data_IF_585856300272
#
_entry.id   IF_585856300272
#
_cell.length_a   1.000
_cell.length_b   1.000
_cell.length_c   1.000
_cell.angle_alpha   90.00
_cell.angle_beta   90.00
_cell.angle_gamma   90.00
#
_symmetry.space_group_name_H-M   'P 1'
#
loop_
_entity.id
_entity.type
_entity.pdbx_description
1 polymer ?
#
# COMPACT_ATOMS: atom_id res chain seq x y z
N UNK A 1 17.63 -17.48 10.52
CA UNK A 1 16.98 -16.63 9.59
C UNK A 1 15.71 -16.79 9.12
N UNK A 2 14.94 -17.18 9.80
CA UNK A 2 13.38 -17.44 9.25
C UNK A 2 12.76 -16.06 10.05
N UNK A 3 13.04 -15.29 11.52
CA UNK A 3 12.01 -14.69 11.79
C UNK A 3 11.67 -13.24 11.03
N UNK A 4 12.11 -13.00 9.84
CA UNK A 4 11.64 -11.84 9.38
C UNK A 4 10.32 -12.10 8.41
N UNK A 5 10.11 -12.62 7.87
CA UNK A 5 9.34 -13.33 7.14
C UNK A 5 7.88 -13.20 7.69
N UNK A 6 7.96 -13.62 8.90
CA UNK A 6 6.44 -13.85 9.77
C UNK A 6 6.19 -12.31 10.40
N UNK A 7 6.30 -11.60 10.20
CA UNK A 7 6.16 -10.13 10.55
C UNK A 7 5.52 -9.30 9.31
N UNK A 8 6.00 -9.54 8.13
CA UNK A 8 5.73 -9.09 7.06
C UNK A 8 3.91 -9.47 6.56
N UNK A 9 4.23 -11.22 6.75
CA UNK A 9 2.69 -11.44 6.30
C UNK A 9 1.81 -11.35 7.40
N UNK A 10 2.31 -10.98 8.61
CA UNK A 10 1.45 -10.68 9.60
C UNK A 10 0.68 -9.33 9.57
N UNK A 11 1.61 -8.22 8.92
CA UNK A 11 1.14 -6.82 8.52
C UNK A 11 0.20 -7.01 6.99
N UNK A 12 0.40 -7.98 6.52
CA UNK A 12 -0.72 -7.96 4.87
C UNK A 12 -2.20 -8.66 6.10
N UNK A 13 -2.15 -9.61 6.69
CA UNK A 13 -2.96 -10.39 7.28
C UNK A 13 -3.78 -9.24 7.59
N UNK A 14 -3.42 -8.67 8.66
CA UNK A 14 -3.83 -7.34 9.53
C UNK A 14 -5.06 -6.48 8.60
N UNK A 15 -3.86 -5.99 7.66
CA UNK A 15 -4.72 -5.20 6.51
C UNK A 15 -5.92 -5.41 5.54
N UNK A 16 -5.83 -6.93 5.52
CA UNK A 16 -6.87 -7.68 4.58
C UNK A 16 -8.00 -8.17 5.65
N UNK A 17 -7.74 -8.51 6.82
CA UNK A 17 -9.00 -8.80 7.90
C UNK A 17 -9.43 -7.66 8.54
N UNK A 18 -9.05 -5.97 8.36
CA UNK A 18 -9.69 -5.06 8.80
C UNK A 18 -10.56 -4.88 7.45
N UNK A 19 -9.81 -5.13 6.25
CA UNK A 19 -10.78 -4.58 4.87
C UNK A 19 -12.00 -5.35 5.27
N UNK A 20 -12.09 -6.68 5.03
CA UNK A 20 -13.06 -7.66 5.13
C UNK A 20 -14.18 -7.41 6.32
N UNK A 21 -13.60 -6.90 7.44
CA UNK A 21 -14.42 -6.69 9.00
C UNK A 21 -15.57 -5.19 8.12
N UNK A 22 -14.86 -4.28 7.74
CA UNK A 22 -15.24 -3.03 6.57
C UNK A 22 -16.68 -3.59 5.72
N UNK A 23 -16.05 -4.65 4.89
CA UNK A 23 -17.56 -5.10 4.02
C UNK A 23 -18.43 -5.79 4.34
N UNK A 24 -18.37 -6.20 5.29
CA UNK A 24 -19.42 -6.92 5.97
C UNK A 24 -20.34 -5.98 6.92
N UNK A 25 -19.73 -4.98 7.60
CA UNK A 25 -20.62 -3.99 8.38
C UNK A 25 -21.76 -3.56 7.83
N UNK A 26 -21.61 -3.11 6.34
CA UNK A 26 -21.92 -1.77 5.49
C UNK A 26 -22.86 -2.58 4.89
N UNK A 27 -24.01 -3.86 5.09
CA UNK A 27 -24.89 -4.02 4.29
C UNK A 27 -25.99 -4.90 4.98
N UNK A 28 -26.83 -4.12 5.91
CA UNK A 28 -27.94 -4.86 6.29
C UNK A 28 -28.59 -4.01 6.35
N UNK A 29 -29.66 -3.61 5.88
CA UNK A 29 -30.88 -3.61 5.60
C UNK A 29 -31.90 -4.67 4.92
N UNK A 30 -32.41 -5.27 6.28
CA UNK A 30 -33.32 -6.47 6.09
C UNK A 30 -33.80 -6.77 7.03
N UNK A 31 -34.94 -7.10 7.33
CA UNK A 31 -35.44 -7.87 8.55
C UNK A 31 -35.23 -8.30 9.20
N UNK A 32 -34.79 -9.08 10.25
CA UNK A 32 -34.50 -9.78 11.19
C UNK A 32 -34.95 -9.24 12.92
N UNK A 33 -36.25 -10.54 12.95
CA UNK A 33 -36.84 -9.75 14.51
C UNK A 33 -36.98 -10.73 15.41
N UNK A 34 -34.73 -11.29 15.55
CA UNK A 34 -34.85 -12.83 16.32
C UNK A 34 -33.87 -12.15 17.24
N UNK A 35 -33.47 -11.08 17.51
CA UNK A 35 -32.80 -10.70 19.18
C UNK A 35 -33.45 -10.12 20.03
N UNK A 36 -34.22 -10.43 20.61
CA UNK A 36 -35.12 -9.84 21.81
C UNK A 36 -34.31 -10.90 23.15
N UNK A 37 -33.10 -9.40 23.68
CA UNK A 37 -32.50 -9.75 25.32
C UNK A 37 -33.72 -8.85 25.92
N UNK A 38 -34.29 -9.73 26.70
CA UNK A 38 -35.04 -9.12 27.41
C UNK A 38 -33.71 -9.44 29.13
N UNK A 39 -33.71 -8.08 29.46
CA UNK A 39 -32.85 -8.24 30.97
C UNK A 39 -33.97 -7.98 32.17
N UNK A 40 -34.20 -8.88 33.23
CA UNK A 40 -34.93 -8.70 34.05
C UNK A 40 -34.39 -8.31 34.77
N UNK A 41 -34.31 -7.09 36.08
CA UNK A 41 -33.60 -6.96 37.27
C UNK A 41 -34.19 -6.80 38.28
N UNK A 42 -34.25 -7.22 39.18
CA UNK A 42 -35.21 -7.36 40.31
C UNK A 42 -34.40 -6.31 41.67
N UNK A 43 -34.89 -5.57 42.25
CA UNK A 43 -34.57 -4.59 43.31
C UNK A 43 -35.47 -4.23 44.16
N UNK A 44 -34.86 -4.22 45.68
CA UNK A 44 -36.03 -4.10 46.48
C UNK A 44 -35.23 -2.60 47.12
N UNK A 45 -36.11 -1.46 46.71
CA UNK A 45 -36.30 -0.23 46.99
C UNK A 45 -36.91 0.12 48.21
N UNK A 46 -36.19 0.72 49.49
CA UNK A 46 -37.35 1.31 50.65
C UNK A 46 -38.93 0.47 50.80
N UNK A 47 -38.29 -1.18 50.73
CA UNK A 47 -39.48 -2.05 51.23
C UNK A 47 -40.87 -2.23 49.99
N UNK A 48 -40.58 -1.74 49.02
CA UNK A 48 -41.38 -1.85 48.01
C UNK A 48 -40.75 -2.73 46.73
N UNK A 49 -41.35 -3.71 46.39
CA UNK A 49 -41.27 -5.15 45.34
C UNK A 49 -40.77 -4.36 44.16
N UNK A 50 -39.33 -3.62 43.53
CA UNK A 50 -39.95 -3.16 41.93
C UNK A 50 -39.19 -4.11 40.98
N UNK A 51 -39.97 -4.10 39.96
CA UNK A 51 -39.46 -5.28 38.82
C UNK A 51 -39.12 -4.30 37.65
N UNK A 52 -38.22 -4.34 37.27
CA UNK A 52 -37.56 -3.09 35.98
C UNK A 52 -37.67 -4.31 34.40
N UNK A 53 -38.34 -4.22 33.93
CA UNK A 53 -38.01 -5.58 32.68
C UNK A 53 -37.78 -4.18 31.60
N UNK A 54 -36.65 -4.76 30.58
CA UNK A 54 -35.97 -3.45 29.67
C UNK A 54 -36.66 -4.29 28.11
N UNK A 55 -37.40 -3.95 27.63
CA UNK A 55 -37.46 -3.88 26.47
C UNK A 55 -37.36 -3.13 25.15
N UNK A 56 -35.91 -3.29 24.37
CA UNK A 56 -35.90 -2.13 23.28
C UNK A 56 -35.19 -1.01 24.10
N UNK A 57 -36.32 0.49 23.42
CA UNK A 57 -36.22 1.66 23.86
C UNK A 57 -36.79 2.15 24.90
N UNK A 58 -37.97 0.93 25.76
CA UNK A 58 -39.05 1.00 26.29
C UNK A 58 -38.26 0.20 28.05
N UNK A 59 -38.38 0.79 29.00
CA UNK A 59 -38.39 0.24 30.51
C UNK A 59 -39.93 0.26 30.75
N UNK A 60 -40.28 -0.98 31.42
CA UNK A 60 -41.46 -1.18 32.20
C UNK A 60 -40.82 -1.38 33.43
N UNK A 61 -41.39 -0.44 34.34
CA UNK A 61 -41.24 -0.42 35.90
C UNK A 61 -42.26 -1.18 36.60
N UNK A 62 -42.55 -1.99 37.28
CA UNK A 62 -43.56 -2.44 38.25
C UNK A 62 -43.64 -2.16 39.25
N UNK A 63 -44.26 -1.72 40.31
CA UNK A 63 -43.64 -1.11 41.63
C UNK A 63 -45.08 -1.73 42.71
N UNK A 64 -44.69 -2.79 43.28
CA UNK A 64 -45.64 -3.68 43.95
C UNK A 64 -46.09 -2.94 45.30
N UNK A 65 -46.95 -2.10 45.92
CA UNK A 65 -47.08 -1.23 47.20
C UNK A 65 -48.24 -1.62 47.46
N UNK A 66 -48.20 -2.95 49.01
CA UNK A 66 -49.02 -2.87 49.85
C UNK A 66 -50.63 -3.61 49.17
N UNK A 67 -50.03 -4.85 48.36
CA UNK A 67 -50.62 -5.44 47.44
C UNK A 67 -51.31 -4.40 45.90
N UNK A 68 -51.00 -3.62 45.86
CA UNK A 68 -51.57 -2.70 44.51
C UNK A 68 -50.55 -2.62 43.32
N UNK A 69 -50.65 -3.10 42.36
CA UNK A 69 -49.32 -3.19 40.80
C UNK A 69 -49.66 -1.59 40.27
N UNK A 70 -48.63 -0.71 40.51
CA UNK A 70 -48.36 0.38 39.53
C UNK A 70 -47.80 0.05 38.15
N UNK A 71 -48.17 0.08 37.33
CA UNK A 71 -47.08 0.04 36.19
C UNK A 71 -46.66 1.23 35.31
N UNK A 72 -45.86 1.94 35.41
CA UNK A 72 -45.10 2.70 35.27
C UNK A 72 -43.97 2.11 33.25
N UNK A 73 -44.44 2.66 32.38
CA UNK A 73 -43.85 2.67 31.18
C UNK A 73 -42.99 3.89 31.31
N UNK A 74 -41.48 3.81 30.84
CA UNK A 74 -40.92 4.96 31.21
C UNK A 74 -40.14 4.49 29.80
N UNK A 75 -40.23 5.59 28.63
CA UNK A 75 -39.54 5.55 27.36
C UNK A 75 -37.99 6.48 27.58
N UNK A 76 -37.34 5.82 27.79
CA UNK A 76 -35.51 5.60 28.08
C UNK A 76 -35.77 6.69 26.79
N UNK A 77 -35.67 8.34 26.81
CA UNK A 77 -34.77 9.06 26.57
C UNK A 77 -32.88 9.06 26.37
N UNK A 78 -33.08 8.46 25.37
CA UNK A 78 -31.25 7.78 25.44
C UNK A 78 -30.71 9.05 25.85
N UNK A 79 -30.25 9.09 26.78
CA UNK A 79 -28.61 9.77 27.22
C UNK A 79 -27.78 9.46 25.86
N UNK A 80 -28.19 10.34 24.69
CA UNK A 80 -27.02 10.15 23.63
C UNK A 80 -25.85 10.90 24.46
N UNK A 81 -25.12 9.54 24.96
CA UNK A 81 -23.65 9.45 25.30
C UNK A 81 -23.77 10.32 23.32
N UNK A 82 -23.16 11.04 23.50
CA UNK A 82 -22.73 11.82 22.08
C UNK A 82 -21.31 10.76 22.07
N UNK A 83 -21.28 9.53 21.47
CA UNK A 83 -20.20 9.07 20.79
C UNK A 83 -20.19 10.40 19.76
N UNK A 84 -19.02 11.64 20.22
CA UNK A 84 -18.86 12.25 19.17
C UNK A 84 -18.51 11.38 18.01
N UNK A 85 -19.61 11.35 16.94
CA UNK A 85 -19.42 11.02 15.47
C UNK A 85 -18.41 12.05 15.29
N UNK A 86 -17.09 11.77 15.35
CA UNK A 86 -15.78 12.26 14.27
C UNK A 86 -16.67 12.31 13.38
N UNK A 87 -16.62 14.31 12.62
CA UNK A 87 -17.44 14.13 11.51
C UNK A 87 -16.29 13.33 10.68
N UNK A 88 -16.91 12.48 9.79
CA UNK A 88 -16.20 11.97 8.22
C UNK A 88 -14.98 12.81 8.07
N UNK A 89 -13.45 12.40 8.19
CA UNK A 89 -12.42 13.36 8.09
C UNK A 89 -12.45 13.58 6.45
N UNK A 90 -12.09 14.92 5.88
CA UNK A 90 -12.22 14.90 4.66
C UNK A 90 -10.63 15.00 4.10
N UNK A 91 -9.67 14.05 4.89
CA UNK A 91 -8.65 14.13 4.83
C UNK A 91 -8.18 12.93 3.20
N UNK A 92 -7.15 13.04 2.35
CA UNK A 92 -7.56 13.22 0.96
C UNK A 92 -5.92 13.07 0.67
N UNK A 93 -5.14 11.74 0.78
CA UNK A 93 -4.11 11.51 -0.12
C UNK A 93 -3.65 11.78 -1.25
N UNK A 94 -2.25 11.71 -1.65
CA UNK A 94 -1.59 12.03 -2.95
C UNK A 94 -0.74 10.98 -3.41
N UNK A 95 -1.92 9.74 -3.31
CA UNK A 95 -1.09 8.59 -4.33
C UNK A 95 -1.65 8.23 -5.10
N UNK A 96 -2.80 8.38 -5.64
CA UNK A 96 -2.92 7.65 -6.87
C UNK A 96 -2.76 9.01 -8.27
N UNK A 97 -2.10 8.28 -9.00
CA UNK A 97 -1.76 9.01 -10.13
C UNK A 97 -0.63 8.38 -11.30
N UNK A 98 -0.19 9.20 -12.13
CA UNK A 98 0.60 8.61 -12.71
C UNK A 98 2.11 9.00 -11.81
N UNK A 99 2.98 8.25 -12.35
CA UNK A 99 4.66 8.84 -11.51
C UNK A 99 5.81 8.57 -12.87
N UNK A 100 6.65 9.10 -13.17
CA UNK A 100 7.50 9.05 -14.36
C UNK A 100 8.70 9.08 -13.22
N UNK A 101 9.30 8.19 -13.59
CA UNK A 101 10.70 8.70 -12.93
C UNK A 101 12.27 7.85 -13.87
N UNK A 102 13.81 8.06 -13.00
CA UNK A 102 14.54 7.29 -13.00
C UNK A 102 14.94 6.10 -12.31
N UNK A 103 15.55 4.96 -12.47
CA UNK A 103 16.18 3.92 -12.13
C UNK A 103 17.25 3.64 -12.19
N UNK A 104 18.00 4.00 -10.96
CA UNK A 104 19.59 2.95 -10.39
C UNK A 104 19.47 2.00 -9.62
N UNK A 105 20.29 1.68 -9.44
CA UNK A 105 20.76 0.50 -8.55
C UNK A 105 22.15 1.19 -7.28
N UNK A 106 21.65 0.62 -6.05
CA UNK A 106 22.78 0.56 -5.24
C UNK A 106 23.55 -0.55 -5.04
N UNK A 107 24.49 -0.82 -5.09
CA UNK A 107 25.14 -2.43 -4.19
C UNK A 107 24.78 -2.46 -2.17
N UNK A 108 25.46 -3.73 -1.66
CA UNK A 108 25.22 -3.47 -0.63
C UNK A 108 25.89 -2.33 0.25
N UNK A 109 26.62 -1.95 -0.08
CA UNK A 109 27.52 -0.89 0.67
C UNK A 109 26.69 0.56 0.35
N UNK A 110 26.01 0.55 -0.52
CA UNK A 110 25.38 1.82 -0.77
C UNK A 110 25.76 3.00 -1.56
N UNK A 111 26.46 1.70 -2.42
CA UNK A 111 27.26 2.48 -3.75
C UNK A 111 26.65 2.49 -4.86
N UNK A 112 26.85 3.30 -5.60
CA UNK A 112 26.52 3.38 -7.39
C UNK A 112 27.16 2.81 -8.53
N UNK A 113 28.29 2.63 -7.91
CA UNK A 113 29.61 2.09 -8.92
C UNK A 113 29.71 0.30 -8.50
N UNK A 114 29.59 -0.11 -9.57
CA UNK A 114 29.67 -1.49 -9.40
C UNK A 114 30.74 -2.25 -9.33
N UNK A 115 31.26 -3.36 -9.11
CA UNK A 115 32.28 -3.86 -8.70
C UNK A 115 32.04 -4.65 -10.05
N UNK A 116 34.06 -5.19 -10.32
CA UNK A 116 34.17 -5.19 -11.71
C UNK A 116 33.27 -6.44 -12.25
N UNK A 117 33.26 -7.44 -11.70
CA UNK A 117 32.49 -8.76 -11.84
C UNK A 117 30.99 -8.69 -12.12
N UNK A 118 30.06 -7.61 -11.28
CA UNK A 118 29.02 -7.17 -12.08
C UNK A 118 29.09 -6.03 -13.15
N UNK A 119 30.00 -5.60 -13.46
CA UNK A 119 30.09 -4.41 -14.36
C UNK A 119 28.88 -4.70 -15.16
N UNK A 120 28.44 -6.29 -15.89
CA UNK A 120 27.37 -6.61 -17.03
C UNK A 120 26.01 -5.95 -16.87
N UNK A 121 25.47 -5.64 -15.35
CA UNK A 121 24.47 -4.61 -14.54
C UNK A 121 25.12 -3.20 -14.69
N UNK A 122 25.86 -3.04 -15.54
CA UNK A 122 26.03 -1.41 -15.54
C UNK A 122 24.76 -0.96 -16.34
N UNK A 123 24.01 0.29 -15.67
CA UNK A 123 22.96 0.68 -16.85
C UNK A 123 23.10 2.31 -16.69
N UNK A 124 22.33 2.59 -17.95
CA UNK A 124 22.59 4.38 -18.29
C UNK A 124 21.39 4.70 -17.43
N UNK A 125 22.33 5.44 -16.28
CA UNK A 125 20.35 5.88 -15.52
C UNK A 125 19.80 6.78 -15.53
N UNK A 126 20.36 8.00 -16.67
CA UNK A 126 19.55 8.89 -17.70
C UNK A 126 18.36 8.17 -18.37
N UNK A 127 19.46 6.98 -18.87
CA UNK A 127 17.73 6.54 -19.79
C UNK A 127 17.18 5.40 -19.36
N UNK A 128 17.28 5.02 -17.93
CA UNK A 128 16.81 3.99 -17.16
C UNK A 128 15.28 4.52 -16.58
N UNK A 129 14.27 4.17 -17.13
CA UNK A 129 13.16 5.25 -16.52
C UNK A 129 12.15 3.88 -15.65
N UNK A 130 11.44 4.61 -14.74
CA UNK A 130 10.06 3.73 -14.31
C UNK A 130 9.46 4.76 -14.11
N UNK A 131 8.02 4.24 -14.84
CA UNK A 131 6.40 4.28 -14.80
C UNK A 131 5.79 3.52 -14.27
N UNK A 132 4.80 4.45 -13.47
CA UNK A 132 3.54 3.97 -12.23
C UNK A 132 2.43 4.69 -12.58
N UNK A 133 1.63 3.55 -12.50
CA UNK A 133 -0.08 3.88 -12.64
C UNK A 133 -0.39 3.18 -11.27
N UNK A 134 -0.78 4.27 -10.09
CA UNK A 134 -1.20 4.15 -9.12
C UNK A 134 -2.87 4.33 -9.25
N UNK A 135 -3.62 3.42 -9.29
CA UNK A 135 -4.71 3.24 -9.42
C UNK A 135 -6.06 3.26 -8.96
N UNK A 136 -5.74 2.93 -7.26
CA UNK A 136 -6.83 2.38 -6.41
C UNK A 136 -6.02 3.31 -4.84
N UNK A 137 -7.01 3.95 -3.81
CA UNK A 137 -6.34 4.65 -3.16
C UNK A 137 -7.26 4.95 -1.97
N UNK A 138 -6.78 4.32 -0.79
CA UNK A 138 -7.51 4.23 0.61
C UNK A 138 -6.83 5.41 1.51
N UNK A 139 -7.88 5.78 1.71
CA UNK A 139 -7.61 7.29 2.69
C UNK A 139 -8.03 6.95 4.36
N UNK A 140 -7.26 7.11 5.04
CA UNK A 140 -7.49 7.39 6.42
C UNK A 140 -7.26 8.61 7.14
N UNK A 141 -7.74 9.45 7.31
CA UNK A 141 -7.69 10.64 8.03
C UNK A 141 -7.48 10.00 10.00
N UNK A 142 -6.64 10.46 10.39
CA UNK A 142 -6.08 10.38 11.92
C UNK A 142 -6.40 11.54 12.59
N UNK A 143 -6.07 12.88 12.03
CA UNK A 143 -6.02 13.78 12.48
C UNK A 143 -6.39 15.11 11.85
N UNK A 144 -7.84 15.68 12.45
CA UNK A 144 -8.49 16.89 11.09
C UNK A 144 -7.87 16.94 9.92
N UNK A 145 -8.10 16.64 8.79
CA UNK A 145 -7.77 16.73 7.65
C UNK A 145 -6.39 16.90 7.29
N UNK A 146 -4.88 16.56 8.13
CA UNK A 146 -3.85 17.14 8.18
C UNK A 146 -3.33 16.08 8.23
N UNK A 147 -3.39 15.06 9.06
CA UNK A 147 -2.83 13.74 8.68
C UNK A 147 -3.40 12.45 8.78
N UNK A 148 -2.75 11.48 7.83
CA UNK A 148 -3.59 10.13 7.67
C UNK A 148 -2.62 9.41 7.26
N UNK A 149 -3.12 7.94 7.20
CA UNK A 149 -2.47 7.10 6.71
C UNK A 149 -2.69 6.92 5.28
N UNK A 150 -2.17 6.43 3.84
CA UNK A 150 -2.82 6.23 2.77
C UNK A 150 -2.50 5.17 2.00
N UNK A 151 -3.03 4.17 1.88
CA UNK A 151 -2.34 2.69 1.08
C UNK A 151 -3.45 2.65 0.01
N UNK A 152 -3.28 1.74 -0.77
CA UNK A 152 -3.63 1.68 -2.38
C UNK A 152 -3.04 0.05 -3.00
N UNK A 153 -3.02 0.68 -4.37
CA UNK A 153 -2.79 -0.63 -5.53
C UNK A 153 -2.18 0.38 -6.65
N UNK A 154 -0.80 -0.12 -6.78
CA UNK A 154 -0.30 0.20 -8.32
C UNK A 154 0.40 -0.69 -9.31
N UNK A 155 0.35 -0.50 -10.31
CA UNK A 155 1.02 -0.96 -11.07
C UNK A 155 2.65 -0.25 -11.61
N UNK A 156 3.64 -1.05 -11.38
CA UNK A 156 5.06 -0.05 -11.60
C UNK A 156 5.66 -1.01 -12.52
N UNK A 157 6.00 -0.28 -13.39
CA UNK A 157 6.97 -0.85 -14.83
C UNK A 157 8.52 0.03 -14.36
N UNK A 158 9.19 -1.44 -14.11
CA UNK A 158 10.86 -0.75 -14.55
C UNK A 158 11.51 -1.30 -15.77
N UNK A 159 12.14 -0.03 -15.88
CA UNK A 159 13.11 -0.61 -17.99
C UNK A 159 14.54 -0.16 -17.15
N UNK A 160 15.51 -0.91 -17.28
CA UNK A 160 17.01 -1.44 -17.13
C UNK A 160 17.39 -0.95 -18.34
N UNK A 161 17.95 0.18 -18.26
CA UNK A 161 19.16 -0.11 -19.92
C UNK A 161 20.13 -0.17 -19.66
N UNK A 162 21.02 -1.40 -19.93
CA UNK A 162 22.38 -1.92 -19.99
C UNK A 162 23.07 -0.91 -20.84
N UNK A 163 24.47 -0.51 -20.03
CA UNK A 163 25.20 0.19 -20.66
C UNK A 163 26.42 -0.46 -21.55
N UNK A 164 26.32 -2.01 -21.40
CA UNK A 164 27.62 -2.75 -21.98
C UNK A 164 26.92 -3.17 -23.00
N UNK A 165 27.59 -4.04 -23.73
CA UNK A 165 27.23 -4.72 -25.40
C UNK A 165 26.32 -6.12 -24.86
N UNK A 166 25.64 -6.32 -23.95
CA UNK A 166 25.18 -7.49 -23.61
C UNK A 166 23.60 -7.20 -22.91
N UNK A 167 23.31 -8.55 -22.65
CA UNK A 167 22.01 -8.69 -21.98
C UNK A 167 22.05 -9.81 -21.18
N UNK A 168 21.14 -10.15 -20.04
CA UNK A 168 21.17 -11.24 -19.14
C UNK A 168 20.60 -12.52 -19.56
N UNK A 169 21.21 -13.74 -19.25
CA UNK A 169 20.80 -15.09 -19.37
C UNK A 169 20.94 -16.45 -17.85
N UNK A 170 20.41 -16.71 -18.23
CA UNK A 170 20.28 -17.98 -16.82
C UNK A 170 21.29 -18.89 -17.30
N UNK A 171 22.13 -19.18 -16.61
CA UNK A 171 23.74 -20.46 -16.96
C UNK A 171 23.91 -21.06 -15.19
N UNK A 172 23.13 -22.62 -15.66
CA UNK A 172 23.93 -22.71 -14.14
C UNK A 172 23.26 -22.77 -12.90
N UNK A 173 21.89 -21.87 -12.96
CA UNK A 173 21.14 -21.35 -12.22
C UNK A 173 21.26 -20.30 -11.36
N UNK A 174 22.45 -19.61 -11.85
CA UNK A 174 22.75 -18.27 -12.05
C UNK A 174 22.32 -16.99 -12.92
N UNK A 175 22.36 -16.08 -12.80
CA UNK A 175 22.02 -14.84 -14.08
C UNK A 175 23.51 -14.71 -14.53
N UNK A 176 24.03 -14.99 -15.91
CA UNK A 176 24.84 -14.30 -16.67
C UNK A 176 24.81 -13.31 -17.22
N UNK A 177 26.00 -12.83 -17.86
CA UNK A 177 25.91 -11.71 -18.75
C UNK A 177 25.51 -12.37 -20.34
N UNK A 178 24.83 -12.70 -21.57
CA UNK A 178 24.86 -12.78 -22.87
C UNK A 178 25.60 -11.56 -23.59
N UNK A 179 26.91 -11.61 -24.21
CA UNK A 179 27.68 -10.89 -24.85
C UNK A 179 26.88 -11.27 -26.41
N UNK A 180 26.88 -9.84 -27.11
CA UNK A 180 26.15 -10.08 -28.52
C UNK A 180 27.39 -10.12 -29.42
N UNK A 181 27.71 -10.39 -30.73
CA UNK A 181 28.12 -9.86 -32.16
C UNK A 181 26.96 -10.44 -33.00
N UNK A 182 26.35 -8.85 -33.88
CA UNK A 182 27.43 -7.74 -33.85
C UNK A 182 26.68 -6.40 -32.44
N UNK A 183 27.21 -5.30 -32.34
CA UNK A 183 26.71 -4.61 -31.78
C UNK A 183 25.42 -4.38 -31.38
N UNK A 184 25.07 -4.60 -29.85
CA UNK A 184 23.98 -4.09 -30.03
C UNK A 184 23.29 -2.59 -29.60
N UNK A 185 22.23 -2.14 -30.00
CA UNK A 185 21.89 -0.81 -30.87
C UNK A 185 21.13 0.09 -28.73
N UNK A 186 20.72 -1.56 -28.56
CA UNK A 186 19.91 -1.53 -27.34
C UNK A 186 20.06 -2.47 -26.59
N UNK A 187 20.20 -2.94 -25.21
CA UNK A 187 19.55 -3.23 -24.39
C UNK A 187 18.82 -3.17 -23.10
N UNK A 188 17.76 -4.09 -22.65
CA UNK A 188 17.25 -3.65 -21.47
C UNK A 188 17.09 -5.05 -20.54
N UNK A 189 16.56 -4.28 -19.67
CA UNK A 189 15.57 -5.54 -18.65
C UNK A 189 14.02 -4.70 -18.00
N UNK A 190 13.28 -5.45 -18.19
CA UNK A 190 11.87 -4.91 -17.85
C UNK A 190 11.45 -5.43 -17.04
N UNK A 191 10.81 -5.29 -16.01
CA UNK A 191 10.13 -5.86 -14.89
C UNK A 191 8.60 -5.03 -14.25
N UNK A 192 7.84 -5.94 -14.26
CA UNK A 192 6.25 -5.35 -13.81
C UNK A 192 5.91 -5.66 -12.36
N UNK A 193 5.47 -4.96 -12.00
CA UNK A 193 4.97 -5.39 -10.43
C UNK A 193 3.93 -4.65 -9.74
N UNK A 194 3.46 -5.49 -8.87
CA UNK A 194 1.93 -4.95 -8.71
C UNK A 194 2.08 -4.71 -6.84
N UNK A 195 2.31 -2.92 -6.72
CA UNK A 195 3.01 -2.06 -5.34
C UNK A 195 1.66 -2.26 -4.74
N UNK A 196 2.02 -2.15 -3.16
CA UNK A 196 0.86 -1.92 -2.09
C UNK A 196 1.17 -1.24 -1.25
N UNK A 197 1.59 0.65 -0.76
CA UNK A 197 2.03 1.37 -0.11
C UNK A 197 1.11 1.31 1.01
N UNK A 198 1.71 1.94 2.16
CA UNK A 198 1.33 1.84 3.55
C UNK A 198 2.14 3.45 3.96
N UNK A 199 1.56 4.50 3.78
CA UNK A 199 2.15 5.74 3.66
C UNK A 199 1.70 6.56 4.93
N UNK A 200 2.63 7.36 5.57
CA UNK A 200 1.92 8.60 6.41
C UNK A 200 2.00 9.85 5.68
N UNK A 201 0.84 10.57 5.71
CA UNK A 201 1.03 12.16 4.92
C UNK A 201 0.72 12.83 5.90
N UNK A 202 1.11 13.90 6.18
CA UNK A 202 1.23 15.32 6.67
C UNK A 202 0.74 16.33 5.80
N UNK A 203 -0.59 16.99 5.61
CA UNK A 203 -0.78 17.81 4.82
C UNK A 203 -0.61 19.87 5.76
N UNK A 204 -0.02 20.51 4.70
CA UNK A 204 -0.02 21.70 5.24
C UNK A 204 -1.21 22.93 4.77
N UNK A 205 -1.30 23.44 6.08
CA UNK A 205 -2.71 24.22 5.48
C UNK A 205 -1.68 25.24 4.70
N UNK A 206 -2.25 25.90 3.50
CA UNK A 206 -1.74 27.03 2.54
C UNK A 206 -2.25 28.32 3.09
N UNK A 207 -1.23 29.36 3.72
CA UNK A 207 -1.68 30.51 4.49
C UNK A 207 -2.08 31.64 3.44
N UNK A 208 -2.30 31.65 1.96
CA UNK A 208 -3.24 32.11 1.39
C UNK A 208 -4.46 31.44 1.03
N UNK A 209 -4.90 30.30 0.88
CA UNK A 209 -5.99 29.57 0.16
C UNK A 209 -5.91 28.06 0.32
N UNK A 210 -7.32 27.50 0.79
CA UNK A 210 -7.33 26.26 1.13
C UNK A 210 -6.80 25.57 -0.07
N UNK A 211 -6.66 25.52 -1.03
CA UNK A 211 -6.18 25.06 -2.85
C UNK A 211 -4.49 25.14 -2.61
N UNK A 212 -3.91 25.34 -1.93
CA UNK A 212 -2.42 25.21 -1.95
C UNK A 212 -1.98 24.65 -0.73
N UNK A 213 -2.30 23.36 -0.87
CA UNK A 213 -1.81 22.45 0.54
C UNK A 213 -0.38 21.79 0.37
N UNK A 214 0.59 22.26 0.95
CA UNK A 214 1.87 21.40 0.77
C UNK A 214 1.93 19.86 1.44
N UNK A 215 2.02 18.80 0.74
CA UNK A 215 2.31 17.77 1.74
C UNK A 215 3.58 16.98 1.67
N UNK A 216 3.79 16.23 2.79
CA UNK A 216 4.84 15.24 2.87
C UNK A 216 4.70 14.13 3.58
N UNK A 217 4.96 12.65 2.45
CA UNK A 217 4.64 11.78 2.82
C UNK A 217 5.93 10.66 2.93
N UNK A 218 6.18 9.96 3.32
CA UNK A 218 6.31 8.76 4.10
C UNK A 218 5.88 7.24 4.38
N UNK A 219 6.74 6.32 3.74
CA UNK A 219 6.05 5.21 4.61
C UNK A 219 7.07 4.11 3.89
N UNK A 220 6.31 2.73 3.81
CA UNK A 220 6.48 1.24 3.31
C UNK A 220 5.75 1.08 2.08
N UNK A 221 6.56 0.27 1.16
CA UNK A 221 6.19 0.14 0.08
C UNK A 221 6.60 -1.48 -0.31
N UNK A 222 5.22 -2.20 -0.39
CA UNK A 222 5.71 -3.53 -0.80
C UNK A 222 4.98 -3.97 -2.75
N UNK A 223 5.71 -5.22 -2.77
CA UNK A 223 5.22 -5.19 -4.61
C UNK A 223 5.52 -6.75 -4.41
N UNK A 224 4.52 -7.05 -5.32
CA UNK A 224 4.82 -8.90 -5.87
C UNK A 224 5.38 -8.68 -7.65
N UNK A 225 6.12 -9.11 -8.13
CA UNK A 225 6.63 -9.35 -9.61
C UNK A 225 5.52 -10.02 -10.34
N UNK A 226 4.70 -9.41 -11.52
CA UNK A 226 3.88 -10.36 -11.76
C UNK A 226 4.72 -10.50 -13.45
N UNK A 227 5.57 -9.73 -13.95
CA UNK A 227 6.65 -10.36 -15.36
C UNK A 227 7.80 -9.56 -15.24
N UNK A 228 8.40 -10.01 -16.06
CA UNK A 228 9.70 -9.58 -16.60
C UNK A 228 10.19 -10.07 -17.94
N UNK A 229 10.60 -9.31 -18.59
CA UNK A 229 11.52 -9.85 -20.03
C UNK A 229 12.87 -8.62 -20.04
N UNK A 230 13.72 -9.06 -21.33
CA UNK A 230 14.65 -8.41 -21.93
C UNK A 230 14.61 -8.32 -23.15
N UNK A 231 15.02 -7.51 -23.71
CA UNK A 231 14.63 -6.72 -25.18
C UNK A 231 16.08 -6.20 -25.52
N UNK A 232 16.63 -6.85 -26.56
CA UNK A 232 17.53 -6.39 -27.54
C UNK A 232 17.28 -5.90 -28.78
N UNK A 233 18.00 -5.03 -29.42
CA UNK A 233 17.74 -4.60 -30.83
C UNK A 233 19.19 -4.50 -31.16
N UNK A 234 19.61 -4.71 -32.16
CA UNK A 234 20.66 -5.11 -33.05
C UNK A 234 20.28 -4.87 -34.65
N UNK A 235 21.60 -4.72 -35.20
CA UNK A 235 21.42 -4.47 -36.99
C UNK A 235 22.01 -5.78 -37.59
N UNK A 236 21.55 -6.25 -38.17
CA UNK A 236 22.29 -7.32 -39.39
C UNK A 236 21.68 -7.17 -40.18
N UNK A 237 22.70 -7.19 -41.58
CA UNK A 237 22.56 -6.73 -42.52
C UNK A 237 22.11 -5.84 -42.97
N UNK A 238 22.06 -4.56 -42.42
CA UNK A 238 21.39 -3.56 -42.27
C UNK A 238 20.04 -3.50 -41.95
N UNK A 239 19.23 -4.66 -41.82
CA UNK A 239 18.17 -4.66 -41.09
C UNK A 239 18.30 -4.41 -39.75
N UNK A 240 17.12 -4.34 -39.29
CA UNK A 240 16.66 -3.87 -37.72
C UNK A 240 16.18 -4.88 -37.07
N UNK A 241 17.17 -5.85 -36.61
CA UNK A 241 16.15 -7.00 -35.94
C UNK A 241 15.97 -6.37 -34.14
N UNK A 242 15.24 -7.69 -33.99
CA UNK A 242 14.49 -7.20 -32.15
C UNK A 242 14.41 -8.70 -31.70
N UNK A 243 14.69 -8.55 -30.24
CA UNK A 243 14.72 -10.11 -29.20
C UNK A 243 13.85 -9.59 -28.37
N UNK A 244 12.73 -10.29 -27.98
CA UNK A 244 12.62 -10.27 -26.75
C UNK A 244 12.51 -12.02 -25.98
N UNK A 245 13.21 -11.99 -25.00
CA UNK A 245 12.53 -12.92 -23.87
C UNK A 245 12.09 -13.00 -22.61
N UNK A 246 11.72 -13.79 -22.28
CA UNK A 246 10.36 -13.64 -21.40
C UNK A 246 10.70 -14.73 -20.59
N UNK A 247 11.23 -14.17 -18.86
CA UNK A 247 11.53 -15.25 -18.23
C UNK A 247 11.83 -14.79 -16.60
N UNK A 248 11.89 -15.11 -15.53
CA UNK A 248 11.56 -14.87 -14.57
C UNK A 248 13.31 -13.99 -13.92
N UNK A 249 14.71 -14.41 -14.88
CA UNK A 249 15.33 -14.22 -14.54
C UNK A 249 15.97 -13.99 -12.77
N UNK A 250 15.49 -15.41 -12.84
CA UNK A 250 15.85 -15.74 -10.73
C UNK A 250 15.53 -14.19 -9.83
N UNK A 251 14.77 -13.27 -10.63
CA UNK A 251 14.43 -11.70 -10.11
C UNK A 251 13.97 -12.04 -8.53
N UNK A 252 13.39 -11.31 -7.77
CA UNK A 252 12.87 -11.42 -6.50
C UNK A 252 11.73 -11.39 -6.50
N UNK A 253 10.49 -12.52 -6.36
CA UNK A 253 9.19 -12.08 -7.10
C UNK A 253 8.76 -11.61 -6.08
N UNK A 254 8.74 -11.21 -4.20
CA UNK A 254 8.31 -10.25 -3.45
C UNK A 254 9.38 -9.07 -2.69
N UNK A 255 8.96 -7.84 -2.78
CA UNK A 255 10.28 -6.94 -2.70
C UNK A 255 9.28 -6.28 -1.94
N UNK A 256 10.57 -5.31 -0.70
CA UNK A 256 9.78 -4.41 0.33
C UNK A 256 10.81 -3.24 0.55
N UNK A 257 10.22 -1.86 0.34
CA UNK A 257 11.23 -1.02 0.91
C UNK A 257 10.88 0.24 1.38
N UNK A 258 11.20 1.68 1.54
CA UNK A 258 10.80 2.53 1.68
C UNK A 258 10.37 3.65 0.63
N UNK A 259 8.92 4.21 0.77
CA UNK A 259 8.79 5.45 -0.44
C UNK A 259 8.16 6.45 0.71
N UNK A 260 9.11 7.76 0.07
CA UNK A 260 9.10 9.29 0.50
C UNK A 260 8.16 10.09 -0.59
N UNK A 261 7.88 11.19 -0.04
CA UNK A 261 7.33 11.76 -1.37
C UNK A 261 7.25 13.44 -0.69
N UNK A 262 6.83 14.29 -1.64
CA UNK A 262 6.67 15.64 -0.92
C UNK A 262 6.44 16.86 -2.17
N UNK A 263 4.96 17.15 -2.25
CA UNK A 263 3.96 17.93 -3.63
C UNK A 263 3.80 18.99 -2.86
N UNK A 264 3.21 19.85 -3.75
CA UNK A 264 1.84 20.61 -3.87
C UNK A 264 0.86 20.16 -5.02
N UNK A 265 -0.29 19.90 -3.99
CA UNK A 265 -1.33 20.29 -5.20
C UNK A 265 -1.31 18.79 -5.50
N UNK A 266 -1.50 18.84 -7.02
CA UNK A 266 -1.27 17.28 -7.43
C UNK A 266 0.15 16.92 -8.07
N UNK A 267 1.53 17.65 -7.85
CA UNK A 267 2.64 17.62 -8.22
C UNK A 267 3.24 17.03 -7.29
N UNK A 268 4.00 15.86 -7.14
CA UNK A 268 4.86 15.74 -6.61
C UNK A 268 6.19 14.65 -6.76
N UNK A 269 7.10 15.03 -6.12
CA UNK A 269 8.36 14.44 -5.92
C UNK A 269 8.29 13.06 -5.68
N UNK A 270 8.56 12.06 -5.75
CA UNK A 270 8.50 11.27 -4.80
C UNK A 270 10.24 10.10 -5.41
N UNK A 271 10.36 9.53 -4.17
CA UNK A 271 11.52 8.30 -4.17
C UNK A 271 11.34 7.20 -3.91
N UNK A 272 11.88 5.65 -4.17
CA UNK A 272 11.68 4.43 -3.51
C UNK A 272 12.88 4.18 -3.40
N UNK A 273 13.08 3.04 -2.40
CA UNK A 273 14.38 2.11 -1.78
C UNK A 273 13.62 1.48 -1.41
N UNK A 274 14.12 -0.15 -2.43
CA UNK A 274 13.87 -1.50 -2.15
C UNK A 274 14.73 -2.14 -1.44
N UNK A 275 15.00 -2.49 -0.51
CA UNK A 275 15.72 -2.94 0.72
C UNK A 275 16.14 -4.73 0.32
N UNK A 276 14.91 -4.81 -0.92
CA UNK A 276 14.94 -6.38 -1.39
C UNK A 276 15.90 -6.67 -2.32
N UNK A 277 16.95 -7.24 -2.41
CA UNK A 277 17.89 -7.14 -3.69
C UNK A 277 16.87 -7.68 -4.77
N UNK A 278 17.76 -7.19 -6.25
CA UNK A 278 16.95 -7.44 -7.45
C UNK A 278 16.89 -8.76 -7.78
N UNK A 279 17.70 -10.06 -7.34
CA UNK A 279 17.97 -11.09 -7.89
C UNK A 279 17.60 -11.68 -6.50
N UNK A 280 17.09 -13.36 -6.44
CA UNK A 280 17.16 -13.71 -5.31
C UNK A 280 18.55 -13.87 -4.91
N UNK A 281 18.74 -14.69 -3.51
CA UNK A 281 19.71 -14.85 -2.62
C UNK A 281 20.57 -16.08 -3.69
N UNK A 282 21.94 -15.27 -4.18
CA UNK A 282 23.08 -16.47 -4.50
C UNK A 282 22.66 -16.78 -6.03
N UNK A 283 21.38 -15.92 -6.61
CA UNK A 283 21.24 -15.91 -8.00
C UNK A 283 21.85 -15.09 -9.22
N UNK A 284 22.05 -13.55 -8.61
CA UNK A 284 23.13 -12.65 -8.98
C UNK A 284 23.30 -11.62 -8.54
N UNK A 285 23.73 -10.65 -8.75
CA UNK A 285 24.20 -9.17 -7.89
C UNK A 285 23.51 -9.12 -7.06
N UNK A 286 23.75 -8.14 -5.75
CA UNK A 286 23.13 -7.95 -4.85
C UNK A 286 22.99 -6.16 -5.11
N UNK A 287 21.94 -6.37 -6.06
CA UNK A 287 21.85 -4.64 -6.18
C UNK A 287 20.20 -4.41 -5.65
N UNK A 288 20.08 -3.22 -4.91
CA UNK A 288 18.79 -2.33 -4.44
C UNK A 288 18.53 -1.24 -5.57
N UNK A 289 17.18 -1.95 -6.45
CA UNK A 289 17.10 -0.92 -6.48
C UNK A 289 16.23 0.16 -6.31
N UNK A 290 16.60 1.83 -6.55
CA UNK A 290 16.11 2.79 -6.32
C UNK A 290 15.45 3.60 -7.10
N UNK A 291 14.44 4.61 -7.05
CA UNK A 291 14.28 5.09 -8.48
C UNK A 291 13.10 6.45 -7.61
N UNK A 292 14.00 7.59 -8.62
CA UNK A 292 13.00 8.93 -8.18
C UNK A 292 12.53 9.91 -9.30
N UNK A 293 11.71 10.38 -9.22
CA UNK A 293 10.58 11.22 -10.23
C UNK A 293 9.64 12.21 -9.96
N UNK A 294 9.17 12.52 -10.99
CA UNK A 294 7.48 13.18 -10.75
C UNK A 294 6.31 12.17 -10.62
N UNK A 295 5.49 12.97 -10.03
CA UNK A 295 3.71 11.87 -9.81
C UNK A 295 3.16 13.02 -10.07
N UNK A 296 2.07 12.71 -10.86
CA UNK A 296 0.46 13.90 -10.83
C UNK A 296 -0.31 12.62 -10.35
N UNK A 297 -0.97 13.57 -9.36
CA UNK A 297 -1.75 12.83 -8.77
C UNK A 297 -2.98 13.43 -8.56
N UNK A 298 -4.60 12.47 -8.66
CA UNK A 298 -5.76 13.06 -9.13
C UNK A 298 -6.47 12.55 -8.62
#
# INVERSE_FOLDING_TARGET
MIKKSGAVLFLISIVLTVSAQEIFYGKEYGDDWTHFKAGTVSDTINGNDTTRIKMGRREVVIIETEGEKNIKIIELEETRERETRRSPSNFKGHWSGLELGLNTFLTSDNSMSLPVEYSFMEIYDGRSRNWNLNFIQYDIGIARDQFGIVTGMGLEVSNYRFRNNNTIRIVDGVVEPLEYDPALDRSRLRTYYLTIPLILEVQFPGYESKHRRMHLSAGVITSVRIGSNTRVVYRENSSKQRERNKDDFYLTPFRYGFTARAGIRSINLFANYYMTPLFREGKGPELYPVSIGFSLSF
#
